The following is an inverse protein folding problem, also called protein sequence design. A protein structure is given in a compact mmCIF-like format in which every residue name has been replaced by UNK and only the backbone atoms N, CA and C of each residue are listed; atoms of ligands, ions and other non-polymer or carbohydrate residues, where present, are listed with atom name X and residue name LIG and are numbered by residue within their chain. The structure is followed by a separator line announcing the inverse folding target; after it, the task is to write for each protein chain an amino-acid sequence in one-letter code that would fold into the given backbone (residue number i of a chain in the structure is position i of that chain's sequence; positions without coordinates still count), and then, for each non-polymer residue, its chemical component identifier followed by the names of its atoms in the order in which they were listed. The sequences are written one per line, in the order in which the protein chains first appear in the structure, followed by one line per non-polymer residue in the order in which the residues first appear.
data_IF_442664790961
#
_entry.id   IF_442664790961
#
_cell.length_a   1.000
_cell.length_b   1.000
_cell.length_c   1.000
_cell.angle_alpha   90.00
_cell.angle_beta   90.00
_cell.angle_gamma   90.00
#
_symmetry.space_group_name_H-M   'P 1'
#
loop_
_entity.id
_entity.type
_entity.pdbx_description
1 polymer ?
#
# COMPACT_ATOMS: atom_id res chain seq x y z
N UNK A 1 -10.45 -3.65 -0.02
CA UNK A 1 -9.75 -3.36 1.38
C UNK A 1 -8.32 -2.78 1.40
N UNK A 2 -7.57 -1.64 1.92
CA UNK A 2 -6.33 -0.79 2.31
C UNK A 2 -5.70 -2.02 2.63
N UNK A 3 -4.48 -1.93 2.37
CA UNK A 3 -3.60 -3.32 3.81
C UNK A 3 -2.01 -2.57 3.39
N UNK A 4 -1.82 -2.26 4.65
CA UNK A 4 0.24 -1.95 4.52
C UNK A 4 0.55 -3.48 5.62
N UNK A 5 1.33 -4.06 4.61
CA UNK A 5 2.18 -5.19 4.97
C UNK A 5 3.82 -4.78 5.39
N UNK A 6 3.75 -3.28 5.73
CA UNK A 6 5.18 -3.31 6.46
C UNK A 6 5.10 -3.44 8.00
N UNK A 7 6.53 -3.84 8.52
CA UNK A 7 6.52 -3.90 9.67
C UNK A 7 5.49 -2.74 11.00
N UNK A 8 5.31 -3.42 11.95
CA UNK A 8 4.44 -2.28 13.03
C UNK A 8 4.79 -1.33 12.93
N UNK A 9 6.51 -0.85 13.56
CA UNK A 9 7.56 -0.24 13.43
C UNK A 9 7.52 0.97 12.16
N UNK A 10 7.85 0.45 11.20
CA UNK A 10 7.49 1.34 9.92
C UNK A 10 5.94 1.82 9.89
N UNK A 11 4.87 1.10 9.96
CA UNK A 11 3.67 1.96 9.93
C UNK A 11 3.59 2.87 11.38
N UNK A 12 3.92 2.68 12.18
CA UNK A 12 3.86 3.49 13.49
C UNK A 12 4.37 4.87 13.22
N UNK A 13 5.89 4.97 12.62
CA UNK A 13 6.48 5.74 12.03
C UNK A 13 5.82 7.04 11.01
N UNK A 14 4.61 6.49 10.21
CA UNK A 14 3.96 6.94 9.19
C UNK A 14 3.38 6.03 8.18
N UNK A 15 2.15 6.66 8.16
CA UNK A 15 1.56 5.41 7.18
C UNK A 15 0.45 6.22 6.24
N UNK A 16 -0.17 5.59 5.53
CA UNK A 16 -1.58 5.96 4.58
C UNK A 16 -2.83 6.59 5.78
N UNK A 17 -3.78 7.14 5.66
CA UNK A 17 -4.63 7.34 6.05
C UNK A 17 -5.76 5.89 5.75
N UNK A 18 -6.51 5.19 6.48
CA UNK A 18 -7.56 4.40 6.12
C UNK A 18 -6.70 2.71 5.81
N UNK A 19 -5.49 2.83 6.10
CA UNK A 19 -4.90 1.58 5.66
C UNK A 19 -5.16 0.67 7.09
N UNK A 20 -5.36 -0.43 6.78
CA UNK A 20 -5.22 -1.27 8.19
C UNK A 20 -3.58 -2.06 7.88
N UNK A 21 -2.84 -2.46 9.18
CA UNK A 21 -1.68 -2.71 8.86
C UNK A 21 -1.82 -4.67 9.65
N UNK A 22 -1.37 -5.66 8.40
CA UNK A 22 -1.08 -6.80 8.70
C UNK A 22 0.84 -6.97 7.90
N UNK A 23 1.59 -7.55 8.95
CA UNK A 23 3.12 -7.64 8.85
C UNK A 23 2.87 -8.42 7.17
N UNK A 24 3.78 -8.44 6.72
CA UNK A 24 3.81 -9.47 5.44
C UNK A 24 4.11 -11.16 5.80
N UNK A 25 4.74 -11.15 7.50
CA UNK A 25 5.56 -12.59 8.05
C UNK A 25 3.97 -12.89 8.91
N UNK A 26 3.28 -12.44 9.24
CA UNK A 26 2.06 -12.58 9.79
C UNK A 26 0.97 -13.06 8.70
N UNK A 27 1.26 -12.47 7.61
CA UNK A 27 -0.49 -12.53 7.01
C UNK A 27 -0.93 -13.88 6.92
N UNK A 28 0.25 -14.97 6.25
CA UNK A 28 -0.72 -16.17 6.37
C UNK A 28 -1.54 -16.75 7.30
N UNK A 29 -0.97 -16.28 8.60
CA UNK A 29 -1.76 -16.97 9.97
C UNK A 29 -2.97 -16.00 9.94
N UNK A 30 -2.87 -14.89 10.14
CA UNK A 30 -4.34 -13.63 9.66
C UNK A 30 -4.88 -13.08 8.76
N UNK A 31 -4.75 -14.31 7.36
CA UNK A 31 -5.41 -14.16 6.28
C UNK A 31 -6.94 -14.30 6.24
N UNK A 32 -7.77 -15.03 7.73
CA UNK A 32 -9.05 -14.73 7.57
C UNK A 32 -9.78 -13.18 8.19
N UNK A 33 -9.17 -12.51 8.44
CA UNK A 33 -8.81 -10.91 9.23
C UNK A 33 -9.00 -9.72 7.48
N UNK A 34 -8.96 -10.83 6.39
CA UNK A 34 -8.74 -10.20 5.20
C UNK A 34 -10.48 -9.84 4.62
N UNK A 35 -11.22 -9.17 4.24
CA UNK A 35 -12.50 -9.09 3.78
C UNK A 35 -12.00 -9.99 1.70
N UNK A 36 -13.66 -11.19 2.13
CA UNK A 36 -13.74 -11.42 0.88
C UNK A 36 -14.47 -11.00 0.13
N UNK A 37 -14.29 -11.14 -1.06
CA UNK A 37 -14.89 -10.64 -2.47
C UNK A 37 -14.78 -9.20 -2.84
N UNK A 38 -13.68 -8.21 -2.11
CA UNK A 38 -13.53 -7.01 -2.46
C UNK A 38 -11.80 -7.48 -3.07
N UNK A 39 -11.21 -6.25 -3.94
CA UNK A 39 -10.47 -6.44 -4.07
C UNK A 39 -9.22 -5.67 -3.01
N UNK A 40 -8.15 -6.14 -2.90
CA UNK A 40 -7.12 -6.09 -1.29
C UNK A 40 -6.02 -4.76 -2.46
N UNK A 41 -6.05 -3.80 -2.23
CA UNK A 41 -4.77 -2.82 -2.03
C UNK A 41 -3.74 -2.79 -1.19
N UNK A 42 -2.66 -2.80 -1.87
CA UNK A 42 -1.68 -3.51 -0.77
C UNK A 42 -0.13 -2.45 -1.00
N UNK A 43 0.48 -1.95 0.27
CA UNK A 43 1.44 -1.44 0.24
C UNK A 43 2.24 -1.41 1.18
N UNK A 44 3.80 -1.67 0.60
CA UNK A 44 4.89 -1.38 1.60
C UNK A 44 6.01 -0.67 1.29
N UNK A 45 6.79 -0.86 1.73
CA UNK A 45 7.68 0.53 1.80
C UNK A 45 8.39 0.99 0.49
N UNK A 46 8.66 0.00 -0.26
CA UNK A 46 9.32 0.06 -1.79
C UNK A 46 8.42 -1.21 -3.13
N UNK A 47 7.44 -1.87 -2.73
CA UNK A 47 6.78 -2.64 -3.61
C UNK A 47 7.19 -3.99 -3.42
N UNK A 48 8.51 -4.50 -2.85
CA UNK A 48 8.66 -5.79 -2.81
C UNK A 48 7.96 -6.73 -1.63
N UNK A 49 7.71 -6.51 -0.56
CA UNK A 49 6.62 -7.23 0.37
C UNK A 49 5.57 -7.31 -0.21
N UNK A 50 4.72 -5.88 -0.56
CA UNK A 50 3.54 -6.00 -1.12
C UNK A 50 3.27 -6.77 -2.59
N UNK A 51 4.05 -7.02 -3.29
CA UNK A 51 4.15 -8.15 -4.34
C UNK A 51 4.39 -9.67 -3.25
N UNK A 52 4.95 -9.64 -2.48
CA UNK A 52 4.76 -11.26 -2.15
C UNK A 52 3.63 -11.45 -1.04
N UNK A 53 3.10 -10.11 -0.71
CA UNK A 53 1.61 -10.37 0.36
C UNK A 53 0.38 -10.76 -1.11
N UNK A 54 0.62 -9.72 -2.54
CA UNK A 54 -0.44 -10.26 -3.27
C UNK A 54 -0.46 -11.29 -4.03
N UNK A 55 0.84 -12.24 -3.98
CA UNK A 55 1.14 -13.69 -4.07
C UNK A 55 0.78 -14.74 -3.27
N UNK A 56 0.62 -14.52 -1.91
CA UNK A 56 0.26 -15.14 -0.61
C UNK A 56 -1.06 -14.97 -1.03
N UNK A 57 -1.84 -13.63 -1.26
CA UNK A 57 -3.35 -13.54 -1.48
C UNK A 57 -4.28 -13.97 -2.64
N UNK A 58 -3.32 -13.48 -3.53
CA UNK A 58 -3.89 -14.23 -4.72
C UNK A 58 -4.21 -15.93 -5.03
N UNK A 59 -3.11 -16.32 -4.12
CA UNK A 59 -3.08 -18.05 -3.82
C UNK A 59 -4.04 -18.78 -3.22
N UNK A 60 -4.80 -17.42 -2.43
CA UNK A 60 -6.04 -18.13 -1.65
C UNK A 60 -7.28 -17.42 -1.73
N UNK A 61 -7.07 -16.88 -3.56
CA UNK A 61 -8.27 -16.32 -3.91
C UNK A 61 -8.55 -14.87 -3.99
N UNK A 62 -8.14 -14.56 -3.24
CA UNK A 62 -8.19 -12.75 -3.08
C UNK A 62 -8.09 -11.77 -4.74
N UNK A 63 -8.58 -10.99 -5.61
CA UNK A 63 -8.03 -10.19 -6.53
C UNK A 63 -7.04 -9.08 -5.64
N UNK A 64 -6.24 -8.93 -6.10
CA UNK A 64 -4.91 -8.07 -5.52
C UNK A 64 -4.54 -6.47 -6.40
N UNK A 65 -3.91 -5.43 -5.79
CA UNK A 65 -3.42 -4.63 -6.69
C UNK A 65 -2.38 -4.44 -5.51
N UNK A 66 -0.75 -4.11 -6.00
CA UNK A 66 -0.06 -3.40 -5.56
C UNK A 66 0.41 -1.88 -6.20
N UNK A 67 0.64 -1.69 -4.90
CA UNK A 67 0.99 0.29 -5.19
C UNK A 67 2.40 0.21 -5.45
N UNK A 68 3.01 0.36 -6.71
CA UNK A 68 4.42 0.06 -7.20
C UNK A 68 5.07 1.94 -6.33
N UNK A 69 5.97 1.38 -6.28
CA UNK A 69 7.00 2.41 -5.36
C UNK A 69 6.92 2.73 -3.95
N UNK A 70 5.49 1.98 -3.60
CA UNK A 70 5.14 1.54 -1.93
C UNK A 70 5.12 2.78 -0.98
N UNK A 71 5.21 3.00 0.13
CA UNK A 71 5.26 4.06 0.80
C UNK A 71 6.12 5.43 0.97
N UNK A 72 7.69 4.96 0.28
CA UNK A 72 8.17 6.35 -0.09
C UNK A 72 7.97 6.98 -1.42
N UNK A 73 7.15 6.25 -2.28
CA UNK A 73 6.90 7.41 -3.69
C UNK A 73 5.84 7.95 -3.16
N UNK A 74 4.78 7.35 -2.34
CA UNK A 74 3.89 8.54 -1.13
C UNK A 74 4.40 9.26 -0.55
N UNK A 75 5.07 8.85 0.28
CA UNK A 75 5.86 10.11 0.98
C UNK A 75 6.77 10.91 0.35
N UNK A 76 7.55 10.95 -0.30
CA UNK A 76 8.36 11.70 -1.06
C UNK A 76 7.15 12.52 -2.12
N UNK A 77 5.87 12.23 -3.07
CA UNK A 77 5.26 12.84 -3.23
C UNK A 77 4.20 13.58 -2.71
N UNK A 78 3.99 13.24 -1.15
CA UNK A 78 3.12 14.24 -0.41
C UNK A 78 4.03 15.53 0.32
N UNK A 79 4.81 15.23 0.71
CA UNK A 79 5.63 15.65 1.33
C UNK A 79 6.89 16.56 0.46
N UNK A 80 6.78 16.71 -1.08
CA UNK A 80 7.97 17.30 -1.61
C UNK A 80 6.89 18.76 -2.26
N UNK A 81 6.99 19.69 -0.98
CA UNK A 81 6.32 21.21 -1.78
C UNK A 81 6.68 21.38 -2.58
N UNK A 82 7.36 21.11 -3.39
CA UNK A 82 7.79 21.94 -4.88
C UNK A 82 6.95 20.87 -5.55
N UNK A 83 6.96 19.83 -5.55
CA UNK A 83 5.66 18.80 -6.83
C UNK A 83 4.15 19.17 -6.48
N UNK A 84 4.08 19.63 -5.35
CA UNK A 84 2.18 19.63 -5.00
C UNK A 84 2.32 21.07 -5.82
N UNK A 85 3.10 22.34 -5.43
CA UNK A 85 3.00 23.72 -5.76
C UNK A 85 2.86 23.60 -7.49
N UNK A 86 3.89 23.19 -7.81
CA UNK A 86 3.86 22.64 -9.46
C UNK A 86 2.73 21.75 -10.14
N UNK A 87 2.10 21.28 -9.53
CA UNK A 87 1.01 19.72 -10.00
C UNK A 87 0.28 20.96 -10.80
N UNK A 88 -0.42 20.98 -12.05
CA UNK A 88 -1.16 21.40 -12.78
C UNK A 88 -2.59 19.92 -12.45
N UNK A 89 -3.71 20.09 -12.16
CA UNK A 89 -4.27 19.27 -12.48
C UNK A 89 -4.51 19.06 -14.18
N UNK A 90 -4.04 17.64 -14.64
CA UNK A 90 -4.02 17.28 -16.31
C UNK A 90 -4.85 17.52 -16.97
N UNK A 91 -4.75 18.54 -18.31
CA UNK A 91 -5.53 19.35 -19.09
C UNK A 91 -5.64 20.28 -18.63
N UNK A 92 -4.68 21.15 -18.05
CA UNK A 92 -4.91 22.48 -18.19
C UNK A 92 -3.55 23.17 -18.49
N UNK A 93 -3.23 23.33 -20.04
CA UNK A 93 -2.17 23.68 -20.32
C UNK A 93 -2.70 25.38 -20.70
N UNK A 94 -1.74 25.92 -20.10
CA UNK A 94 -2.03 27.36 -20.80
C UNK A 94 -1.36 27.93 -21.78
#
# INVERSE_FOLDING_TARGET
MLLDVRTVGEFSRGHINGFKNIPVDELRERINEIEKGKPVYLVCQSGLRSYIASRILEGNGYETYNFSGGFRFYDAVVNDRTLIEKSYACGMDY
#
